data_IF_203558449178
#
_entry.id   IF_203558449178
#
_cell.length_a   1.000
_cell.length_b   1.000
_cell.length_c   1.000
_cell.angle_alpha   90.00
_cell.angle_beta   90.00
_cell.angle_gamma   90.00
#
_symmetry.space_group_name_H-M   'P 1'
#
loop_
_entity.id
_entity.type
_entity.pdbx_description
1 polymer ?
#
# COMPACT_ATOMS: atom_id res chain seq x y z
N UNK A 1 16.99 -3.44 -10.68
CA UNK A 1 16.60 -2.21 -10.64
C UNK A 1 18.19 -1.67 -10.84
N UNK A 2 17.74 -1.09 -12.14
CA UNK A 2 19.51 0.58 -12.44
C UNK A 2 19.98 0.89 -11.39
N UNK A 3 21.35 0.95 -11.66
CA UNK A 3 21.73 2.32 -10.41
C UNK A 3 20.75 3.59 -10.86
N UNK A 4 20.95 4.16 -12.22
CA UNK A 4 20.27 5.24 -13.02
C UNK A 4 18.87 5.38 -12.35
N UNK A 5 18.32 4.40 -12.32
CA UNK A 5 16.68 3.96 -11.93
C UNK A 5 16.68 4.23 -10.24
N UNK A 6 17.95 3.99 -9.57
CA UNK A 6 17.99 4.58 -8.07
C UNK A 6 18.37 5.93 -7.62
N UNK A 7 19.01 6.55 -9.01
CA UNK A 7 20.02 7.59 -7.99
C UNK A 7 18.19 8.47 -8.73
N UNK A 8 17.57 8.33 -9.76
CA UNK A 8 15.92 8.82 -10.23
C UNK A 8 15.00 9.02 -8.57
N UNK A 9 14.87 7.65 -8.27
CA UNK A 9 14.17 7.25 -7.23
C UNK A 9 14.81 8.37 -5.93
N UNK A 10 15.45 7.92 -5.32
CA UNK A 10 16.49 8.39 -3.93
C UNK A 10 16.16 10.23 -4.67
N UNK A 11 16.74 10.68 -5.59
CA UNK A 11 16.81 12.13 -6.03
C UNK A 11 14.55 12.58 -5.92
N UNK A 12 13.95 11.97 -6.12
CA UNK A 12 12.73 12.31 -6.46
C UNK A 12 11.99 12.35 -4.87
N UNK A 13 12.56 11.02 -3.79
CA UNK A 13 12.23 10.80 -2.72
C UNK A 13 12.69 12.43 -1.99
N UNK A 14 13.97 12.81 -2.14
CA UNK A 14 14.52 13.73 -1.69
C UNK A 14 13.75 14.85 -1.75
N UNK A 15 13.49 15.32 -2.86
CA UNK A 15 13.29 16.36 -3.36
C UNK A 15 11.64 16.95 -2.85
N UNK A 16 10.80 15.80 -2.44
CA UNK A 16 9.40 15.99 -2.06
C UNK A 16 9.44 15.99 -0.88
N UNK A 17 10.47 15.10 -0.02
CA UNK A 17 10.32 15.77 1.41
C UNK A 17 11.08 16.88 1.70
N UNK A 18 11.97 17.38 0.67
CA UNK A 18 12.44 18.66 1.38
C UNK A 18 11.11 19.81 1.18
N UNK A 19 10.16 19.53 0.85
CA UNK A 19 9.08 20.26 0.39
C UNK A 19 7.72 20.21 1.03
N UNK A 20 8.27 18.68 2.23
CA UNK A 20 6.97 18.42 3.15
C UNK A 20 5.92 17.92 2.48
N UNK A 21 6.36 16.86 1.02
CA UNK A 21 5.45 16.35 0.58
C UNK A 21 5.32 14.68 1.30
N UNK A 22 4.19 13.96 1.11
CA UNK A 22 4.31 12.79 2.06
C UNK A 22 4.80 11.80 0.28
N UNK A 23 5.54 10.77 1.02
CA UNK A 23 5.53 9.67 0.13
C UNK A 23 4.70 8.17 0.07
N UNK A 24 4.09 7.50 -0.53
CA UNK A 24 3.58 6.27 -0.71
C UNK A 24 4.76 5.00 -1.16
N UNK A 25 4.78 4.01 -0.92
CA UNK A 25 5.16 2.71 -1.21
C UNK A 25 4.13 1.39 -1.07
N UNK A 26 3.86 0.87 -2.28
CA UNK A 26 3.51 -0.34 -2.24
C UNK A 26 4.56 -1.38 -3.35
N UNK A 27 4.92 -2.49 -2.66
CA UNK A 27 5.57 -2.92 -3.39
C UNK A 27 5.49 -4.16 -4.51
N UNK A 28 4.18 -4.39 -4.61
CA UNK A 28 3.53 -4.69 -5.90
C UNK A 28 4.95 -6.33 -6.54
N UNK A 29 5.36 -7.25 -5.90
CA UNK A 29 6.22 -8.02 -5.72
C UNK A 29 6.09 -8.47 -7.49
N UNK A 30 7.30 -8.49 -7.78
CA UNK A 30 7.75 -9.50 -9.50
C UNK A 30 8.86 -10.13 -9.00
N UNK A 31 8.99 -11.30 -8.65
CA UNK A 31 9.70 -12.00 -8.24
C UNK A 31 11.17 -12.30 -9.49
N UNK A 32 10.21 -12.36 -10.64
CA UNK A 32 10.76 -12.85 -11.85
C UNK A 32 12.10 -12.03 -12.59
N UNK A 33 11.63 -10.77 -11.93
CA UNK A 33 12.23 -9.79 -12.45
C UNK A 33 13.60 -9.37 -11.72
N UNK A 34 13.96 -10.46 -10.82
CA UNK A 34 14.98 -10.13 -10.19
C UNK A 34 15.69 -11.47 -10.07
N UNK A 35 17.28 -11.13 -9.53
CA UNK A 35 18.47 -12.11 -10.02
C UNK A 35 17.99 -13.37 -8.75
N UNK A 36 17.48 -12.36 -7.16
CA UNK A 36 17.25 -13.58 -6.49
C UNK A 36 16.41 -12.03 -5.55
N UNK A 37 15.61 -13.09 -4.77
CA UNK A 37 14.35 -12.74 -3.56
C UNK A 37 15.49 -11.91 -2.99
N UNK A 38 16.32 -11.93 -2.38
CA UNK A 38 17.31 -11.56 -1.19
C UNK A 38 17.14 -9.83 -2.09
N UNK A 39 17.94 -10.18 -3.15
CA UNK A 39 18.32 -8.64 -3.75
C UNK A 39 17.39 -7.97 -4.10
N UNK A 40 16.06 -8.60 -4.44
CA UNK A 40 14.96 -7.92 -4.56
C UNK A 40 14.45 -7.20 -3.19
N UNK A 41 14.23 -8.52 -2.10
CA UNK A 41 13.77 -7.41 -0.72
C UNK A 41 14.86 -6.41 0.25
N UNK A 42 16.36 -6.25 -0.16
CA UNK A 42 16.89 -5.43 0.13
C UNK A 42 16.67 -3.92 -0.90
N UNK A 43 16.53 -4.43 -1.74
CA UNK A 43 16.31 -2.70 -2.65
C UNK A 43 15.46 -2.46 -2.70
N UNK A 44 13.82 -3.08 -2.43
CA UNK A 44 12.71 -2.79 -2.41
C UNK A 44 12.47 -2.37 -0.74
N UNK A 45 13.12 -3.06 -0.01
CA UNK A 45 13.14 -2.41 1.56
C UNK A 45 13.86 -0.68 1.39
N UNK A 46 15.10 -0.87 0.74
CA UNK A 46 15.58 0.30 0.86
C UNK A 46 15.03 1.67 0.45
N UNK A 47 13.72 1.27 -0.67
CA UNK A 47 12.74 2.30 -1.01
C UNK A 47 11.51 2.79 -0.20
N UNK A 48 10.98 1.06 0.54
CA UNK A 48 10.07 1.73 1.70
C UNK A 48 10.18 2.22 2.68
N UNK A 49 11.46 2.27 3.30
CA UNK A 49 11.82 2.91 4.03
C UNK A 49 11.86 5.04 3.81
N UNK A 50 12.32 4.84 2.67
CA UNK A 50 11.89 6.78 2.48
C UNK A 50 10.63 6.63 2.40
N UNK A 51 9.38 5.81 3.05
CA UNK A 51 8.09 5.89 2.31
C UNK A 51 7.60 6.68 3.70
N UNK A 52 6.72 7.64 3.53
CA UNK A 52 5.82 8.23 5.00
C UNK A 52 4.90 6.71 5.16
N UNK A 53 4.46 6.24 3.85
CA UNK A 53 2.90 5.12 4.16
C UNK A 53 3.67 4.52 3.13
N UNK A 54 3.38 2.54 3.82
CA UNK A 54 3.53 1.69 3.15
C UNK A 54 2.57 0.57 2.98
N UNK A 55 2.06 0.18 2.04
CA UNK A 55 0.96 -0.54 1.81
C UNK A 55 1.20 -1.99 0.76
N UNK A 56 1.29 -3.07 1.58
CA UNK A 56 1.96 -4.36 1.06
C UNK A 56 0.88 -5.15 1.62
N UNK A 57 0.83 -6.24 0.65
CA UNK A 57 -0.07 -7.71 0.91
C UNK A 57 0.65 -8.34 2.02
N UNK A 58 -0.10 -9.27 2.72
CA UNK A 58 0.67 -10.15 3.98
C UNK A 58 1.52 -11.02 3.30
N UNK A 59 1.26 -11.62 2.64
CA UNK A 59 2.91 -12.60 1.66
C UNK A 59 3.59 -11.47 1.54
N UNK A 60 3.42 -10.51 0.61
CA UNK A 60 4.60 -9.43 0.55
C UNK A 60 5.69 -8.94 1.44
N UNK A 61 4.74 -8.71 2.60
CA UNK A 61 5.40 -8.30 3.84
C UNK A 61 6.39 -9.38 4.82
N UNK A 62 5.56 -10.49 4.94
CA UNK A 62 6.42 -11.84 4.88
C UNK A 62 7.73 -12.13 4.18
N UNK A 63 7.64 -11.74 2.93
CA UNK A 63 8.85 -12.01 1.59
C UNK A 63 10.03 -11.02 2.56
N UNK A 64 9.59 -9.40 2.38
CA UNK A 64 10.38 -8.29 2.31
C UNK A 64 10.85 -8.47 3.85
N UNK A 65 10.05 -8.62 4.97
CA UNK A 65 10.87 -8.25 6.43
C UNK A 65 11.27 -10.09 7.18
N UNK A 66 10.65 -10.81 6.76
CA UNK A 66 11.27 -12.14 7.32
C UNK A 66 9.96 -12.31 8.06
N UNK A 67 9.03 -11.21 8.39
CA UNK A 67 8.11 -11.62 9.60
C UNK A 67 6.76 -12.81 9.43
N UNK A 68 5.86 -13.15 10.14
CA UNK A 68 5.01 -13.79 10.53
C UNK A 68 3.80 -13.07 10.40
N UNK A 69 3.45 -12.32 11.47
CA UNK A 69 2.67 -11.47 11.90
C UNK A 69 2.22 -9.99 11.17
N UNK A 70 0.93 -9.23 11.12
CA UNK A 70 0.53 -7.88 11.05
C UNK A 70 1.62 -7.07 11.66
N UNK A 71 1.48 -7.44 12.79
CA UNK A 71 2.13 -6.62 13.79
C UNK A 71 3.59 -6.34 13.72
N UNK A 72 4.51 -7.68 13.40
CA UNK A 72 5.91 -7.53 13.08
C UNK A 72 6.31 -7.41 11.62
N UNK A 73 5.12 -7.39 10.74
CA UNK A 73 5.61 -6.76 9.39
C UNK A 73 5.31 -5.35 9.51
N UNK A 74 4.67 -4.40 10.48
CA UNK A 74 3.90 -3.05 10.48
C UNK A 74 5.57 -2.53 11.34
N UNK A 75 5.62 -3.54 12.49
CA UNK A 75 6.94 -2.88 13.21
C UNK A 75 8.18 -3.15 12.74
N UNK A 76 8.46 -3.91 12.00
CA UNK A 76 9.85 -3.62 10.90
C UNK A 76 9.99 -2.04 10.21
N UNK A 77 8.88 -1.81 9.63
CA UNK A 77 8.89 -0.31 8.68
C UNK A 77 8.72 0.77 10.07
N UNK A 78 8.11 0.77 10.77
CA UNK A 78 7.70 1.36 11.94
C UNK A 78 8.79 1.92 12.54
N UNK A 79 9.79 0.81 13.05
CA UNK A 79 11.14 1.53 13.52
C UNK A 79 12.11 1.53 12.63
N UNK A 80 11.64 2.14 10.90
CA UNK A 80 12.72 2.68 10.61
C UNK A 80 12.18 3.89 10.07
N UNK A 81 10.86 4.29 10.74
CA UNK A 81 10.71 6.07 10.50
C UNK A 81 9.52 6.09 9.23
N UNK A 82 8.78 4.58 8.48
CA UNK A 82 7.47 4.77 8.66
C UNK A 82 6.54 5.11 9.34
N UNK A 83 5.26 6.48 9.29
CA UNK A 83 4.67 6.45 9.90
C UNK A 83 3.29 5.74 9.70
N UNK A 84 2.81 4.74 8.78
CA UNK A 84 2.16 4.42 8.62
C UNK A 84 2.26 3.10 7.83
N UNK A 85 1.99 1.63 8.10
CA UNK A 85 1.32 0.54 7.24
C UNK A 85 0.03 0.37 7.31
N UNK A 86 -0.10 0.03 5.92
CA UNK A 86 -1.74 -0.57 5.82
C UNK A 86 -1.58 -2.23 4.90
N UNK A 87 -1.49 -2.98 5.54
CA UNK A 87 -1.19 -4.45 5.11
C UNK A 87 -2.62 -5.05 4.35
N UNK A 88 -3.03 -5.03 3.16
CA UNK A 88 -3.94 -6.22 2.34
C UNK A 88 -3.68 -7.26 2.38
N UNK A 89 -4.95 -7.87 3.41
CA UNK A 89 -5.72 -9.02 4.20
C UNK A 89 -6.59 -10.02 3.02
N UNK A 90 -6.94 -9.40 2.06
CA UNK A 90 -7.54 -9.99 1.33
C UNK A 90 -8.89 -9.90 1.35
N UNK A 91 -9.49 -11.07 1.10
CA UNK A 91 -11.03 -11.20 2.10
C UNK A 91 -11.47 -10.95 3.25
N UNK A 92 -10.20 -10.56 4.20
CA UNK A 92 -10.68 -10.27 5.26
C UNK A 92 -10.48 -8.35 5.49
N UNK A 93 -10.59 -8.03 4.55
CA UNK A 93 -9.88 -6.25 3.92
C UNK A 93 -8.77 -5.95 4.25
N UNK A 94 -8.29 -5.41 5.59
CA UNK A 94 -7.13 -4.76 5.47
C UNK A 94 -6.95 -4.44 7.01
N UNK A 95 -5.47 -4.62 7.52
CA UNK A 95 -4.92 -4.24 8.45
C UNK A 95 -4.32 -2.78 9.11
N UNK A 96 -3.87 -1.93 9.70
CA UNK A 96 -3.33 -1.09 9.18
C UNK A 96 -2.44 -0.67 11.16
N UNK A 97 -1.04 0.05 11.36
CA UNK A 97 -0.76 0.28 12.23
C UNK A 97 0.16 1.70 11.91
N UNK A 98 0.12 2.98 13.08
CA UNK A 98 0.37 3.64 12.70
C UNK A 98 1.83 3.83 13.99
N UNK A 99 2.90 5.01 13.78
CA UNK A 99 4.17 5.21 14.49
C UNK A 99 4.28 5.63 15.59
N UNK A 100 2.42 6.14 16.21
CA UNK A 100 2.24 6.57 17.27
C UNK A 100 1.37 5.61 18.22
N UNK A 101 0.89 4.46 17.69
CA UNK A 101 0.37 3.45 18.42
C UNK A 101 -1.03 3.03 17.84
N UNK A 102 -1.73 3.78 17.25
CA UNK A 102 -3.19 3.40 16.25
C UNK A 102 -2.98 2.46 15.32
N UNK A 103 -3.99 1.37 15.81
CA UNK A 103 -3.73 0.32 14.90
C UNK A 103 -5.19 -0.23 15.12
N UNK A 104 -5.42 -1.04 13.95
CA UNK A 104 -6.88 -1.59 13.65
C UNK A 104 -7.04 -2.54 12.55
N UNK A 105 -8.02 -3.02 12.56
CA UNK A 105 -9.08 -4.04 11.15
C UNK A 105 -9.84 -3.08 10.42
N UNK A 106 -9.90 -3.30 9.37
CA UNK A 106 -11.77 -2.60 8.72
C UNK A 106 -11.75 -3.73 7.87
N UNK A 107 -12.93 -4.51 7.91
CA UNK A 107 -13.53 -5.36 7.17
C UNK A 107 -13.43 -5.06 5.95
N UNK A 108 -13.16 -5.99 4.70
CA UNK A 108 -13.66 -6.01 3.23
C UNK A 108 -14.81 -5.95 2.54
N UNK A 109 -15.11 -4.68 2.07
CA UNK A 109 -16.29 -4.88 1.29
C UNK A 109 -16.91 -6.03 0.46
N UNK A 110 -17.71 -6.35 0.74
CA UNK A 110 -18.47 -7.79 0.05
C UNK A 110 -19.31 -7.38 -1.61
N UNK A 111 -18.99 -8.14 -2.19
CA UNK A 111 -19.28 -7.57 -3.72
C UNK A 111 -19.63 -8.92 -4.07
N UNK A 112 -20.96 -9.02 -4.68
CA UNK A 112 -21.64 -10.24 -5.09
C UNK A 112 -20.77 -11.17 -6.66
N UNK A 113 -20.47 -10.20 -7.38
CA UNK A 113 -20.24 -10.57 -8.52
C UNK A 113 -18.34 -10.10 -9.01
N UNK A 114 -17.51 -11.02 -8.74
CA UNK A 114 -16.32 -10.99 -8.97
C UNK A 114 -15.94 -11.40 -10.40
N UNK A 115 -15.20 -10.59 -11.19
CA UNK A 115 -15.40 -10.30 -12.90
C UNK A 115 -13.69 -10.51 -12.74
N UNK A 116 -13.11 -9.63 -12.46
CA UNK A 116 -11.15 -9.70 -12.65
C UNK A 116 -10.86 -9.52 -10.91
N UNK A 117 -10.00 -10.09 -11.24
CA UNK A 117 -8.50 -10.09 -9.95
C UNK A 117 -7.38 -9.14 -9.99
N UNK A 118 -7.34 -8.74 -11.20
CA UNK A 118 -6.44 -7.34 -11.50
C UNK A 118 -7.19 -6.35 -11.35
N UNK A 119 -6.29 -5.61 -11.16
CA UNK A 119 -6.34 -3.92 -10.20
C UNK A 119 -7.03 -3.43 -8.82
N UNK A 120 -7.39 -4.80 -8.11
CA UNK A 120 -8.15 -4.06 -6.72
C UNK A 120 -6.72 -3.55 -5.95
N UNK A 121 -5.89 -3.82 -6.04
CA UNK A 121 -4.17 -3.35 -4.93
C UNK A 121 -4.06 -2.06 -5.47
N UNK A 122 -4.44 -1.77 -7.07
CA UNK A 122 -4.44 -0.38 -7.19
C UNK A 122 -5.12 0.59 -6.90
N UNK A 123 -6.51 0.15 -7.21
CA UNK A 123 -8.32 0.67 -6.17
C UNK A 123 -7.70 0.91 -4.89
N UNK A 124 -7.13 0.19 -4.16
CA UNK A 124 -7.15 0.47 -2.28
C UNK A 124 -6.03 1.19 -2.33
N UNK A 125 -5.21 1.13 -2.99
CA UNK A 125 -3.68 2.37 -2.93
C UNK A 125 -4.55 3.75 -3.44
N UNK A 126 -5.35 3.87 -4.33
CA UNK A 126 -5.71 5.50 -4.68
C UNK A 126 -6.53 5.48 -3.36
N UNK A 127 -7.57 4.81 -3.28
CA UNK A 127 -8.39 5.04 -1.91
C UNK A 127 -7.79 5.32 -0.56
N UNK A 128 -6.66 4.57 -0.26
CA UNK A 128 -6.31 4.87 1.34
C UNK A 128 -5.23 6.45 0.81
N UNK A 129 -4.70 6.57 -0.42
CA UNK A 129 -3.79 7.93 -0.49
C UNK A 129 -4.79 8.78 -0.85
N UNK A 130 -6.03 9.18 -1.34
CA UNK A 130 -6.72 10.49 -1.42
C UNK A 130 -7.49 10.65 -0.66
N UNK A 131 -7.56 9.65 0.70
CA UNK A 131 -8.21 9.96 1.39
C UNK A 131 -7.08 10.44 2.49
N UNK A 132 -6.19 10.39 2.77
CA UNK A 132 -5.19 10.60 3.54
C UNK A 132 -4.55 11.74 3.00
N UNK A 133 -4.89 12.50 2.05
CA UNK A 133 -4.78 13.43 1.00
C UNK A 133 -5.66 14.94 1.35
N UNK A 134 -6.52 14.15 1.78
CA UNK A 134 -8.12 14.80 2.43
C UNK A 134 -7.99 15.16 3.84
N UNK A 135 -7.01 14.20 4.55
CA UNK A 135 -6.87 14.73 6.03
C UNK A 135 -7.50 14.06 6.98
N UNK A 136 -8.36 12.46 6.26
CA UNK A 136 -9.00 11.66 6.90
C UNK A 136 -8.32 10.75 7.68
N UNK A 137 -8.53 10.41 9.10
CA UNK A 137 -8.25 9.59 9.94
C UNK A 137 -7.65 8.04 8.43
N UNK A 138 -6.70 7.71 9.46
CA UNK A 138 -6.11 6.13 8.54
C UNK A 138 -7.15 5.50 8.70
N UNK A 139 -8.20 5.00 9.93
CA UNK A 139 -9.20 4.55 9.44
C UNK A 139 -10.61 4.58 8.62
N UNK A 140 -10.51 5.29 8.37
CA UNK A 140 -11.23 6.01 7.33
C UNK A 140 -10.75 5.97 5.48
N UNK A 141 -9.54 6.27 5.48
CA UNK A 141 -8.68 5.81 4.10
C UNK A 141 -8.49 4.79 3.84
N UNK A 142 -8.49 3.65 4.87
CA UNK A 142 -8.59 2.32 5.01
C UNK A 142 -9.96 1.37 4.26
N UNK A 143 -10.79 1.97 4.89
CA UNK A 143 -12.56 1.93 4.32
C UNK A 143 -12.59 2.60 3.24
N UNK A 144 -12.06 3.16 2.85
CA UNK A 144 -12.44 4.07 1.29
C UNK A 144 -11.00 2.90 0.10
N UNK A 145 -10.12 2.37 0.78
CA UNK A 145 -9.26 1.82 0.03
C UNK A 145 -10.20 0.02 -0.24
N UNK A 146 -10.48 -0.31 0.90
CA UNK A 146 -11.43 -1.68 0.91
C UNK A 146 -12.83 -1.05 -0.06
N UNK A 147 -13.47 0.07 -0.52
CA UNK A 147 -14.66 0.54 -0.91
C UNK A 147 -14.19 0.28 -2.56
N UNK A 148 -13.00 1.13 -2.71
CA UNK A 148 -12.55 1.39 -4.72
C UNK A 148 -12.14 -0.20 -4.79
N UNK A 149 -11.13 -1.07 -3.96
CA UNK A 149 -10.72 -2.13 -4.08
C UNK A 149 -11.71 -3.28 -4.84
N UNK A 150 -12.84 -3.02 -3.77
CA UNK A 150 -14.32 -3.88 -3.77
C UNK A 150 -14.75 -3.71 -5.24
N UNK A 151 -14.98 -2.38 -5.74
CA UNK A 151 -15.27 -1.75 -6.90
C UNK A 151 -14.40 -2.07 -8.52
N UNK A 152 -13.13 -2.28 -8.51
CA UNK A 152 -12.17 -2.43 -8.87
C UNK A 152 -12.28 -3.62 -9.84
N UNK A 153 -12.44 -4.90 -8.69
CA UNK A 153 -12.74 -6.40 -9.45
C UNK A 153 -13.93 -6.60 -9.52
N UNK A 154 -15.14 -5.62 -10.07
CA UNK A 154 -16.47 -5.77 -10.48
C UNK A 154 -16.44 -5.66 -12.37
N UNK A 155 -15.44 -5.28 -12.29
CA UNK A 155 -15.00 -4.47 -13.74
C UNK A 155 -14.04 -5.40 -14.35
N UNK A 156 -13.72 -5.40 -15.81
CA UNK A 156 -12.31 -6.03 -16.73
C UNK A 156 -11.97 -4.51 -17.17
N UNK A 157 -10.53 -4.37 -16.62
CA UNK A 157 -9.41 -3.78 -16.82
C UNK A 157 -9.07 -2.86 -15.36
N UNK A 158 -7.58 -2.42 -15.58
CA UNK A 158 -7.15 -1.45 -14.26
C UNK A 158 -7.71 -0.53 -13.84
N UNK A 159 -8.22 0.73 -14.76
CA UNK A 159 -8.76 1.66 -14.31
C UNK A 159 -10.22 1.89 -14.44
N UNK A 160 -11.08 1.30 -15.11
CA UNK A 160 -12.16 1.18 -16.05
C UNK A 160 -13.36 1.02 -14.56
N UNK A 161 -13.13 0.68 -13.16
CA UNK A 161 -13.79 0.37 -12.24
C UNK A 161 -13.61 1.33 -11.49
N UNK A 162 -12.77 1.90 -11.15
CA UNK A 162 -12.83 3.46 -10.06
C UNK A 162 -13.45 4.59 -10.13
N UNK A 163 -13.79 5.02 -9.25
CA UNK A 163 -15.39 6.06 -8.85
C UNK A 163 -14.87 7.01 -8.37
N UNK A 164 -15.93 7.99 -9.01
CA UNK A 164 -15.97 9.56 -8.95
C UNK A 164 -16.02 10.01 -7.91
N UNK A 165 -16.07 10.81 -6.96
CA UNK A 165 -16.18 11.65 -5.65
C UNK A 165 -17.68 11.03 -5.09
N UNK A 166 -18.66 11.29 -6.94
CA UNK A 166 -20.05 11.80 -6.16
C UNK A 166 -20.48 10.20 -5.72
N UNK A 167 -19.98 8.81 -6.94
CA UNK A 167 -20.26 7.55 -6.57
C UNK A 167 -19.74 7.02 -5.06
N UNK A 168 -18.40 7.77 -4.35
CA UNK A 168 -18.21 7.36 -3.41
C UNK A 168 -18.48 8.05 -2.28
N UNK A 169 -19.58 8.92 -2.27
CA UNK A 169 -20.58 10.32 -1.42
C UNK A 169 -19.42 10.91 -0.60
N UNK A 170 -18.80 11.22 -1.08
CA UNK A 170 -17.83 12.08 -0.52
C UNK A 170 -17.11 13.60 -1.74
#
# INVERSE_FOLDING_TARGET
LSTSSYDLLDHAASAMKAQGKTISFDPNLRPVLWKSEAEMAEKLNRLAFQADWVLPGIKEGMILTGESTPEGIADFYLNRGVKAVVLKTGADGAWFKTADGEQGAVAAVKVDNVVDTVGPGDGFAVGVISALLEGKPLSQAVARGNKIGSLAIQVQGDSEGLPTRAELGV
#
